data_IF_303674443224
#
_entry.id   IF_303674443224
#
_cell.length_a   1.000
_cell.length_b   1.000
_cell.length_c   1.000
_cell.angle_alpha   90.00
_cell.angle_beta   90.00
_cell.angle_gamma   90.00
#
_symmetry.space_group_name_H-M   'P 1'
#
loop_
_entity.id
_entity.type
_entity.pdbx_description
1 polymer ?
#
# COMPACT_ATOMS: atom_id res chain seq x y z
N UNK A 1 -6.14 2.14 15.57
CA UNK A 1 -6.30 1.89 14.13
C UNK A 1 -8.05 1.94 13.63
N UNK A 2 -8.51 2.77 13.38
CA UNK A 2 -9.85 2.59 13.21
C UNK A 2 -10.28 1.71 11.70
N UNK A 3 -10.98 1.12 12.03
CA UNK A 3 -11.32 -0.12 10.46
C UNK A 3 -12.22 1.59 9.41
N UNK A 4 -11.06 2.30 8.34
CA UNK A 4 -11.68 2.98 7.69
C UNK A 4 -11.89 2.36 6.52
N UNK A 5 -13.60 2.42 6.43
CA UNK A 5 -14.23 1.44 4.50
C UNK A 5 -13.62 2.29 3.54
N UNK A 6 -12.81 1.23 3.00
CA UNK A 6 -11.79 2.10 1.29
C UNK A 6 -13.03 2.60 0.59
N UNK A 7 -13.74 2.77 0.53
CA UNK A 7 -14.85 3.56 -0.27
C UNK A 7 -15.81 4.47 0.34
N UNK A 8 -14.58 4.55 1.76
CA UNK A 8 -14.82 6.08 1.87
C UNK A 8 -13.66 7.02 2.08
N UNK A 9 -12.26 6.63 1.30
CA UNK A 9 -11.26 6.97 1.12
C UNK A 9 -11.60 8.05 -0.25
N UNK A 10 -11.46 9.61 0.21
CA UNK A 10 -10.88 10.33 -1.19
C UNK A 10 -10.22 9.82 -2.13
N UNK A 11 -8.84 9.25 -2.32
CA UNK A 11 -8.08 9.14 -2.72
C UNK A 11 -8.10 7.49 -2.71
N UNK A 12 -7.92 7.20 -4.18
CA UNK A 12 -7.62 5.88 -4.84
C UNK A 12 -6.79 5.58 -5.38
N UNK A 13 -6.55 4.56 -5.85
CA UNK A 13 -5.75 4.10 -6.87
C UNK A 13 -6.30 3.29 -7.89
N UNK A 14 -5.69 3.80 -9.33
CA UNK A 14 -5.92 3.04 -10.62
C UNK A 14 -4.50 2.97 -11.33
N UNK A 15 -4.81 2.24 -12.90
CA UNK A 15 -3.85 1.89 -13.58
C UNK A 15 -4.06 2.31 -15.24
N UNK A 16 -3.34 3.18 -15.24
CA UNK A 16 -3.66 3.34 -16.87
C UNK A 16 -2.54 2.37 -17.96
N UNK A 17 -3.27 1.60 -18.56
CA UNK A 17 -2.59 0.56 -19.85
C UNK A 17 -2.92 1.18 -21.14
N UNK A 18 -1.74 0.70 -22.02
CA UNK A 18 -2.30 1.07 -23.31
C UNK A 18 -3.48 -0.09 -24.15
N UNK A 19 -3.52 -0.98 -23.67
CA UNK A 19 -4.34 -2.40 -23.86
C UNK A 19 -5.69 -2.14 -23.06
N UNK A 20 -6.70 -2.63 -24.08
CA UNK A 20 -8.09 -2.63 -23.11
C UNK A 20 -7.77 -3.94 -22.23
N UNK A 21 -8.34 -4.11 -20.71
CA UNK A 21 -7.95 -5.18 -20.11
C UNK A 21 -9.05 -5.66 -20.31
N UNK A 22 -9.15 -7.23 -20.64
CA UNK A 22 -10.93 -7.88 -20.50
C UNK A 22 -11.21 -7.35 -18.86
N UNK A 23 -12.52 -7.77 -18.47
CA UNK A 23 -13.32 -7.77 -17.43
C UNK A 23 -12.70 -8.73 -16.41
N UNK A 24 -12.53 -8.42 -15.41
CA UNK A 24 -11.77 -9.46 -14.15
C UNK A 24 -12.74 -9.41 -13.02
N UNK A 25 -13.23 -10.52 -12.94
CA UNK A 25 -14.27 -10.67 -11.80
C UNK A 25 -13.64 -10.13 -10.74
N UNK A 26 -14.22 -9.58 -9.81
CA UNK A 26 -14.18 -9.78 -8.55
C UNK A 26 -13.82 -10.45 -7.77
N UNK A 27 -12.34 -10.20 -6.28
CA UNK A 27 -11.42 -11.23 -6.01
C UNK A 27 -11.40 -10.81 -3.91
N UNK A 28 -10.97 -11.76 -3.44
CA UNK A 28 -11.16 -11.21 -2.18
C UNK A 28 -9.73 -11.18 -2.09
N UNK A 29 -9.09 -10.04 -0.86
CA UNK A 29 -7.91 -9.88 -0.47
C UNK A 29 -8.26 -9.67 1.27
N UNK A 30 -7.06 -10.29 2.09
CA UNK A 30 -7.03 -10.40 2.72
C UNK A 30 -5.89 -9.17 3.62
N UNK A 31 -6.08 -7.91 3.45
CA UNK A 31 -5.79 -6.48 3.87
C UNK A 31 -5.65 -6.66 5.57
N UNK A 32 -4.70 -5.69 6.41
CA UNK A 32 -4.86 -5.70 7.70
C UNK A 32 -5.82 -5.51 8.50
N UNK A 33 -6.77 -4.42 7.56
CA UNK A 33 -7.88 -4.30 8.31
C UNK A 33 -9.12 -5.32 7.95
N UNK A 34 -8.89 -6.51 7.35
CA UNK A 34 -9.54 -7.33 7.14
C UNK A 34 -9.83 -7.98 5.81
N UNK A 35 -10.69 -8.80 5.22
CA UNK A 35 -11.59 -9.06 4.07
C UNK A 35 -11.78 -8.15 3.45
N UNK A 36 -11.54 -7.91 2.14
CA UNK A 36 -11.79 -6.83 1.49
C UNK A 36 -11.99 -7.35 -0.23
N UNK A 37 -12.82 -6.97 -0.65
CA UNK A 37 -13.14 -7.15 -2.13
C UNK A 37 -12.74 -6.23 -3.34
N UNK A 38 -11.76 -6.82 -3.93
CA UNK A 38 -11.14 -6.10 -4.93
C UNK A 38 -12.00 -5.73 -6.22
N UNK A 39 -12.31 -4.77 -6.64
CA UNK A 39 -13.03 -4.83 -7.72
C UNK A 39 -12.02 -4.14 -8.75
N UNK A 40 -12.12 -4.85 -9.94
CA UNK A 40 -11.93 -3.60 -11.41
C UNK A 40 -12.26 -3.40 -12.05
N UNK A 41 -12.68 -1.60 -12.21
CA UNK A 41 -13.87 -1.40 -13.57
C UNK A 41 -12.64 -0.66 -14.59
N UNK A 42 -13.25 -0.62 -15.68
CA UNK A 42 -12.83 0.30 -16.59
C UNK A 42 -13.43 1.61 -16.50
N UNK A 43 -12.86 2.63 -16.81
CA UNK A 43 -12.69 3.96 -16.93
C UNK A 43 -13.84 4.09 -17.94
N UNK A 44 -14.90 4.74 -18.42
CA UNK A 44 -14.73 5.03 -20.30
C UNK A 44 -14.89 6.20 -20.59
N UNK A 45 -14.12 6.52 -19.72
CA UNK A 45 -13.05 7.68 -20.25
C UNK A 45 -11.43 7.39 -21.02
N UNK A 46 -11.08 7.90 -22.11
CA UNK A 46 -9.82 7.28 -22.35
C UNK A 46 -9.01 8.98 -22.33
N UNK A 47 -8.08 8.58 -21.52
CA UNK A 47 -6.76 9.51 -21.29
C UNK A 47 -5.92 9.95 -22.31
N UNK A 48 -5.81 11.35 -22.51
CA UNK A 48 -4.63 11.52 -23.19
C UNK A 48 -3.69 12.16 -22.32
N UNK A 49 -2.35 11.61 -22.33
CA UNK A 49 -1.30 12.40 -21.67
C UNK A 49 -0.20 13.17 -22.05
N UNK A 50 0.23 14.36 -22.00
CA UNK A 50 1.57 15.22 -22.48
C UNK A 50 2.42 14.62 -22.27
N UNK A 51 3.88 14.52 -22.44
CA UNK A 51 5.01 13.22 -22.55
C UNK A 51 5.74 13.84 -20.57
N UNK A 52 5.98 15.07 -20.46
CA UNK A 52 6.10 15.95 -19.40
C UNK A 52 5.11 14.88 -18.11
N UNK A 53 3.62 14.69 -17.96
CA UNK A 53 2.81 13.99 -17.05
C UNK A 53 3.49 12.97 -17.22
N UNK A 54 3.59 11.96 -18.13
CA UNK A 54 3.86 10.59 -18.22
C UNK A 54 5.07 10.08 -17.51
N UNK A 55 6.03 11.31 -17.88
CA UNK A 55 7.38 11.05 -17.30
C UNK A 55 7.05 10.91 -15.31
N UNK A 56 6.37 11.80 -14.69
CA UNK A 56 6.26 12.24 -13.43
C UNK A 56 5.29 10.94 -13.09
N UNK A 57 4.67 10.07 -13.93
CA UNK A 57 3.87 9.15 -13.38
C UNK A 57 4.60 7.81 -13.44
N UNK A 58 5.58 7.88 -14.26
CA UNK A 58 6.74 6.30 -14.26
C UNK A 58 7.79 6.97 -13.49
N UNK A 59 8.21 7.87 -13.29
CA UNK A 59 9.18 8.50 -11.59
C UNK A 59 8.46 7.75 -10.55
N UNK A 60 6.70 8.32 -10.47
CA UNK A 60 5.67 7.74 -9.46
C UNK A 60 6.04 6.38 -9.22
N UNK A 61 5.70 5.44 -10.15
CA UNK A 61 5.70 4.48 -10.18
C UNK A 61 7.12 3.33 -10.14
N UNK A 62 7.94 3.95 -10.16
CA UNK A 62 9.27 3.03 -10.32
C UNK A 62 9.41 3.44 -8.89
N UNK A 63 9.33 4.73 -8.11
CA UNK A 63 9.18 4.97 -6.45
C UNK A 63 8.57 3.80 -6.05
N UNK A 64 7.37 3.83 -6.42
CA UNK A 64 6.18 2.59 -5.46
C UNK A 64 7.19 1.60 -5.40
N UNK A 65 7.45 0.75 -6.53
CA UNK A 65 7.79 -0.40 -6.28
C UNK A 65 9.49 -0.72 -5.54
N UNK A 66 10.45 0.59 -6.14
CA UNK A 66 11.65 0.58 -5.42
C UNK A 66 11.82 0.58 -3.89
N UNK A 67 11.10 2.02 -3.77
CA UNK A 67 11.55 2.33 -2.39
C UNK A 67 10.45 1.90 -1.45
N UNK A 68 9.39 2.20 -2.01
CA UNK A 68 8.10 1.81 -1.02
C UNK A 68 7.78 0.39 -0.73
N UNK A 69 7.63 -0.22 -1.66
CA UNK A 69 7.50 -1.85 -1.56
C UNK A 69 9.14 -2.63 -1.05
N UNK A 70 10.18 -2.16 -1.81
CA UNK A 70 11.47 -2.72 -1.49
C UNK A 70 11.60 -3.50 -2.12
N UNK A 71 11.02 -4.39 -3.48
CA UNK A 71 10.65 -4.88 -4.30
C UNK A 71 11.30 -5.62 -4.75
N UNK A 72 12.45 -4.56 -5.55
CA UNK A 72 13.58 -4.19 -6.26
C UNK A 72 15.02 -4.50 -5.70
N UNK A 73 15.19 -4.72 -3.93
CA UNK A 73 16.29 -4.44 -3.40
C UNK A 73 17.29 -6.29 -3.58
N UNK A 74 16.62 -6.89 -3.76
CA UNK A 74 17.52 -8.17 -3.98
C UNK A 74 17.72 -8.62 -5.35
N UNK A 75 17.42 -7.19 -6.32
CA UNK A 75 17.45 -7.80 -8.09
C UNK A 75 16.67 -9.42 -8.30
N UNK A 76 15.62 -9.72 -7.83
CA UNK A 76 14.56 -10.33 -8.36
C UNK A 76 13.28 -10.76 -8.57
N UNK A 77 12.80 -8.99 -8.69
CA UNK A 77 12.06 -8.76 -9.56
C UNK A 77 12.69 -7.68 -10.33
N UNK A 78 12.40 -8.00 -12.02
CA UNK A 78 13.40 -6.43 -13.08
C UNK A 78 11.86 -5.52 -13.55
N UNK A 79 11.56 -4.24 -13.29
CA UNK A 79 10.20 -3.71 -13.59
C UNK A 79 11.32 -3.24 -15.08
N UNK A 80 10.74 -4.22 -15.95
CA UNK A 80 10.66 -3.47 -17.59
C UNK A 80 9.14 -2.74 -17.86
N UNK A 81 9.62 -1.74 -18.32
CA UNK A 81 8.61 -1.17 -19.41
C UNK A 81 8.70 -0.83 -20.51
N UNK A 82 9.14 -2.06 -21.42
CA UNK A 82 9.78 -2.22 -22.48
C UNK A 82 8.36 -2.71 -23.17
N UNK A 83 8.64 -2.38 -24.69
CA UNK A 83 7.93 -3.27 -25.50
C UNK A 83 7.27 -5.28 -25.13
N UNK A 84 8.67 -5.53 -24.73
CA UNK A 84 8.18 -7.03 -24.62
C UNK A 84 7.59 -7.16 -23.09
N UNK A 85 7.23 -5.99 -22.61
CA UNK A 85 6.56 -6.29 -20.96
C UNK A 85 5.07 -6.82 -21.88
N UNK A 86 4.56 -7.76 -21.41
CA UNK A 86 3.41 -8.60 -21.66
C UNK A 86 1.87 -7.05 -21.23
N UNK A 87 2.30 -6.79 -19.76
CA UNK A 87 1.24 -5.86 -19.35
C UNK A 87 2.15 -4.28 -18.98
N UNK A 88 1.83 -3.40 -20.00
CA UNK A 88 2.69 -2.38 -19.94
C UNK A 88 1.45 -1.23 -19.01
N UNK A 89 1.57 -1.73 -17.46
CA UNK A 89 0.60 -0.66 -16.91
C UNK A 89 1.10 0.35 -15.79
N UNK A 90 0.79 1.29 -16.10
CA UNK A 90 1.62 2.40 -14.75
C UNK A 90 0.42 2.89 -13.62
N UNK A 91 0.79 2.77 -12.25
CA UNK A 91 0.06 2.89 -11.37
C UNK A 91 -0.18 4.75 -11.09
N UNK A 92 -1.61 5.02 -10.75
CA UNK A 92 -1.66 6.54 -10.61
C UNK A 92 -2.73 6.79 -9.10
N UNK A 93 -1.81 7.87 -8.53
CA UNK A 93 -3.21 7.76 -7.33
C UNK A 93 -4.77 8.34 -8.15
N UNK A 94 -5.57 8.27 -7.82
CA UNK A 94 -6.84 8.93 -8.15
C UNK A 94 -7.29 9.43 -7.40
N UNK A 95 -8.22 10.71 -7.34
CA UNK A 95 -9.21 11.16 -6.80
C UNK A 95 -10.47 10.82 -7.05
N UNK A 96 -11.57 10.72 -6.33
CA UNK A 96 -12.41 10.99 -6.24
C UNK A 96 -13.68 12.05 -6.42
N UNK A 97 -13.82 11.88 -7.73
CA UNK A 97 -15.07 13.23 -7.55
C UNK A 97 -16.31 12.70 -7.37
N UNK A 98 -17.33 13.46 -7.50
CA UNK A 98 -18.81 13.10 -7.31
C UNK A 98 -19.18 13.85 -8.32
N UNK A 99 -20.01 13.42 -9.24
CA UNK A 99 -20.52 14.24 -10.18
C UNK A 99 -22.19 14.20 -10.22
N UNK A 100 -22.17 15.67 -11.19
CA UNK A 100 -23.29 16.17 -10.59
C UNK A 100 -24.85 15.50 -10.55
N UNK A 101 -24.56 14.65 -11.12
CA UNK A 101 -25.82 13.26 -11.40
C UNK A 101 -25.67 12.32 -10.24
N UNK A 102 -24.88 12.33 -9.13
CA UNK A 102 -24.50 10.95 -8.19
C UNK A 102 -23.40 10.21 -8.74
N UNK A 103 -22.94 10.37 -9.97
CA UNK A 103 -22.11 9.10 -10.87
C UNK A 103 -20.66 9.23 -9.97
N UNK A 104 -19.31 8.70 -9.89
CA UNK A 104 -18.79 8.60 -9.24
C UNK A 104 -17.65 8.38 -10.72
N UNK A 105 -16.70 9.69 -10.88
CA UNK A 105 -15.58 10.00 -11.63
C UNK A 105 -14.50 10.07 -10.78
N UNK A 106 -13.44 9.72 -11.57
CA UNK A 106 -11.81 9.97 -11.63
C UNK A 106 -10.89 10.99 -11.73
N UNK A 107 -9.92 11.51 -11.01
CA UNK A 107 -9.24 12.47 -11.92
C UNK A 107 -7.66 11.86 -11.54
N UNK A 108 -7.01 11.84 -11.88
CA UNK A 108 -5.48 11.32 -11.61
C UNK A 108 -5.39 12.47 -10.80
N UNK A 109 -4.87 12.71 -9.37
CA UNK A 109 -4.00 13.70 -8.49
C UNK A 109 -2.87 13.91 -8.93
N UNK A 110 -2.83 14.80 -9.58
CA UNK A 110 -1.42 15.54 -10.13
C UNK A 110 -0.63 16.08 -9.14
N UNK A 111 -1.10 16.88 -8.62
CA UNK A 111 -0.22 17.62 -7.73
C UNK A 111 0.44 16.41 -6.60
N UNK A 112 -0.45 15.67 -6.27
CA UNK A 112 0.17 14.18 -5.13
C UNK A 112 1.52 13.56 -5.84
N UNK A 113 1.03 13.22 -6.97
CA UNK A 113 1.90 12.59 -8.02
C UNK A 113 3.60 13.63 -7.98
N UNK A 114 3.44 15.19 -8.07
CA UNK A 114 4.84 15.79 -7.86
C UNK A 114 5.16 15.62 -6.99
N UNK A 115 4.33 16.59 -5.64
CA UNK A 115 5.03 16.32 -4.79
C UNK A 115 5.69 15.16 -3.55
N UNK A 116 4.85 13.66 -3.77
CA UNK A 116 6.08 12.87 -4.03
C UNK A 116 7.01 12.50 -4.48
N UNK A 117 7.19 13.12 -6.11
CA UNK A 117 8.17 12.91 -6.80
C UNK A 117 9.09 13.86 -6.63
N UNK A 118 8.93 14.54 -6.20
CA UNK A 118 9.93 15.92 -5.49
C UNK A 118 10.80 16.05 -4.31
N UNK A 119 10.39 14.91 -3.48
CA UNK A 119 10.69 14.61 -2.84
C UNK A 119 11.16 13.24 -2.46
N UNK A 120 11.47 12.30 -3.48
CA UNK A 120 11.68 10.97 -3.56
C UNK A 120 13.29 10.66 -3.16
N UNK A 121 14.05 11.13 -3.12
CA UNK A 121 15.52 11.34 -3.90
C UNK A 121 16.14 10.93 -2.57
N UNK A 122 15.85 12.03 -1.22
CA UNK A 122 16.49 11.67 0.22
C UNK A 122 15.75 11.57 1.26
N UNK A 123 15.39 10.68 1.20
CA UNK A 123 14.62 9.85 2.42
C UNK A 123 16.00 8.51 3.28
N UNK A 124 15.80 8.84 4.95
CA UNK A 124 14.98 9.89 5.40
C UNK A 124 15.76 11.40 5.44
N UNK A 125 14.87 12.40 5.49
CA UNK A 125 15.61 13.52 5.27
C UNK A 125 15.99 14.05 6.83
N UNK A 126 17.34 14.36 7.08
CA UNK A 126 18.17 14.66 8.21
C UNK A 126 17.79 16.47 8.55
N UNK A 127 17.44 16.95 9.59
CA UNK A 127 17.35 17.88 9.75
C UNK A 127 18.36 18.60 10.36
N UNK A 128 18.69 19.43 9.52
CA UNK A 128 19.82 20.52 10.17
C UNK A 128 19.70 20.79 12.06
N UNK A 129 20.27 20.97 13.00
CA UNK A 129 20.33 21.50 14.30
C UNK A 129 19.32 22.62 14.52
N UNK A 130 19.12 23.57 13.41
CA UNK A 130 18.58 25.03 14.21
C UNK A 130 17.05 24.94 13.34
N UNK A 131 16.76 23.91 12.50
CA UNK A 131 15.75 23.42 12.56
C UNK A 131 14.75 22.62 13.68
N UNK A 132 15.33 21.37 14.20
CA UNK A 132 15.49 20.55 15.00
C UNK A 132 15.16 21.67 16.39
N UNK A 133 15.85 22.88 16.32
CA UNK A 133 15.22 23.68 17.78
C UNK A 133 14.27 24.79 17.51
N UNK A 134 13.77 24.89 16.98
CA UNK A 134 12.84 25.58 16.02
C UNK A 134 11.28 24.32 15.71
N UNK A 135 11.40 23.23 16.04
CA UNK A 135 10.46 21.82 15.77
C UNK A 135 9.38 22.24 16.96
N UNK A 136 8.59 22.03 16.48
CA UNK A 136 7.16 22.22 17.55
C UNK A 136 6.24 21.06 17.20
N UNK A 137 5.77 20.59 17.95
CA UNK A 137 4.97 19.27 17.85
C UNK A 137 3.19 19.93 17.71
N UNK A 138 3.03 19.38 16.72
CA UNK A 138 1.40 19.50 16.28
C UNK A 138 0.59 18.11 16.24
N UNK A 139 -0.08 18.04 17.07
CA UNK A 139 -0.55 16.43 16.56
C UNK A 139 -1.48 15.98 15.44
N UNK A 140 -2.15 16.84 14.82
CA UNK A 140 -3.24 16.74 13.55
C UNK A 140 -1.62 16.36 12.21
N UNK A 141 -0.19 16.79 12.30
CA UNK A 141 0.61 16.50 11.52
C UNK A 141 0.75 15.29 11.36
N UNK A 142 0.95 14.72 12.60
CA UNK A 142 1.46 13.39 12.45
C UNK A 142 0.02 12.30 12.35
N UNK A 143 -0.97 12.59 12.35
CA UNK A 143 -2.25 11.71 11.88
C UNK A 143 -2.03 11.16 11.20
N UNK A 144 -2.43 9.75 10.55
CA UNK A 144 -2.52 9.54 9.41
C UNK A 144 -1.11 9.56 8.68
N UNK A 145 0.17 9.46 8.93
CA UNK A 145 1.27 9.30 8.29
C UNK A 145 2.01 8.32 8.68
N UNK A 146 2.83 8.23 7.42
CA UNK A 146 3.94 6.71 7.86
C UNK A 146 5.07 7.62 8.09
N UNK A 147 5.92 7.43 8.62
CA UNK A 147 7.69 7.64 9.63
C UNK A 147 8.35 7.00 9.55
N UNK A 148 9.71 7.66 9.54
CA UNK A 148 10.88 6.90 9.42
C UNK A 148 11.98 7.26 10.54
N UNK A 149 13.06 6.65 11.65
CA UNK A 149 14.27 7.23 12.25
C UNK A 149 14.71 8.02 10.92
N UNK A 150 14.76 9.47 11.23
CA UNK A 150 16.49 9.70 10.42
C UNK A 150 17.78 9.88 11.30
N UNK A 151 17.74 9.30 12.33
CA UNK A 151 19.21 8.87 12.59
C UNK A 151 19.51 7.43 13.04
N UNK A 152 18.86 6.72 12.58
CA UNK A 152 18.85 4.99 12.24
C UNK A 152 18.75 4.70 10.72
N UNK A 153 19.44 3.96 10.23
CA UNK A 153 19.04 3.49 9.06
C UNK A 153 18.83 3.90 8.00
N UNK A 154 19.40 4.68 7.69
CA UNK A 154 19.66 5.96 6.91
C UNK A 154 19.91 5.42 5.42
N UNK A 155 20.75 4.25 5.02
CA UNK A 155 20.84 3.22 4.21
C UNK A 155 19.68 3.04 3.56
N UNK A 156 18.79 2.31 4.43
CA UNK A 156 17.62 1.50 4.54
C UNK A 156 16.80 1.81 5.68
N UNK A 157 15.81 2.92 4.96
CA UNK A 157 14.74 3.14 5.94
C UNK A 157 13.91 2.32 6.27
N UNK A 158 13.81 2.18 7.39
CA UNK A 158 12.44 1.46 8.06
C UNK A 158 11.19 1.88 8.04
N UNK A 159 9.99 1.95 7.58
CA UNK A 159 8.72 2.67 7.86
C UNK A 159 7.59 2.41 8.74
N UNK A 160 7.23 2.74 9.23
CA UNK A 160 6.64 3.05 10.15
C UNK A 160 5.23 3.36 10.17
N UNK A 161 3.55 3.21 10.67
CA UNK A 161 2.45 3.79 10.91
C UNK A 161 2.36 4.06 11.90
N UNK A 162 1.83 5.71 12.14
CA UNK A 162 1.23 6.17 13.33
C UNK A 162 0.18 5.72 13.75
N UNK A 163 0.23 4.79 14.50
CA UNK A 163 -0.97 4.13 15.35
C UNK A 163 -2.18 4.99 15.96
N UNK A 164 -1.39 5.90 16.92
CA UNK A 164 -1.88 6.48 17.98
C UNK A 164 -0.74 7.76 18.21
N UNK A 165 -1.38 8.78 19.18
CA UNK A 165 -0.49 9.55 19.88
C UNK A 165 -0.72 9.95 21.25
N UNK A 166 0.10 9.92 22.07
CA UNK A 166 0.38 9.63 23.02
C UNK A 166 0.70 10.63 24.08
N UNK A 167 -0.58 11.78 24.15
CA UNK A 167 -0.80 12.95 24.85
C UNK A 167 -0.46 12.69 26.18
N UNK A 168 -0.60 11.86 26.75
CA UNK A 168 -0.16 11.57 28.16
C UNK A 168 1.95 11.39 28.83
N UNK A 169 2.37 11.13 27.55
CA UNK A 169 3.59 10.85 27.73
C UNK A 169 4.56 12.21 26.72
N UNK A 170 5.46 11.98 27.58
CA UNK A 170 6.47 13.21 26.96
C UNK A 170 8.12 12.37 26.74
N UNK A 171 9.26 13.35 26.28
CA UNK A 171 10.78 12.64 26.24
C UNK A 171 10.89 12.56 27.45
N UNK A 172 10.47 13.09 28.66
CA UNK A 172 10.91 12.89 30.52
C UNK A 172 10.41 11.22 30.71
N UNK A 173 9.37 11.34 30.43
CA UNK A 173 8.48 9.71 30.66
C UNK A 173 9.33 8.29 30.76
N UNK A 174 9.00 7.71 31.43
CA UNK A 174 10.16 6.28 31.89
C UNK A 174 9.85 5.42 30.64
N UNK A 175 11.34 4.60 30.55
CA UNK A 175 11.54 4.17 28.80
C UNK A 175 11.04 3.13 29.80
N UNK A 176 11.15 1.76 28.63
CA UNK A 176 10.54 0.56 29.30
C UNK A 176 11.79 -0.64 29.53
N UNK A 177 12.56 -0.23 29.17
CA UNK A 177 14.12 -0.58 29.83
C UNK A 177 14.52 -0.21 30.93
N UNK A 178 15.12 -1.26 31.31
CA UNK A 178 15.46 -1.05 32.97
C UNK A 178 17.28 -0.13 33.24
N UNK A 179 17.78 -0.20 32.15
CA UNK A 179 19.05 0.52 31.94
C UNK A 179 18.92 2.12 31.92
N UNK A 180 17.67 2.16 31.79
CA UNK A 180 17.91 3.91 31.37
C UNK A 180 16.25 4.36 31.92
N UNK A 181 16.42 5.66 32.56
CA UNK A 181 15.29 6.17 33.32
C UNK A 181 14.12 7.13 32.22
N UNK A 182 14.97 7.39 31.44
CA UNK A 182 13.75 8.10 30.54
C UNK A 182 13.94 8.09 29.04
N UNK A 183 13.50 8.27 28.18
CA UNK A 183 13.86 8.94 26.73
C UNK A 183 14.31 9.77 26.22
N UNK A 184 14.56 10.74 26.89
CA UNK A 184 15.86 11.43 26.90
C UNK A 184 17.49 10.95 27.36
N UNK A 185 16.86 10.09 28.25
CA UNK A 185 18.58 9.33 28.62
C UNK A 185 19.05 8.36 27.64
N UNK A 186 17.98 7.69 27.11
CA UNK A 186 18.34 6.64 26.06
C UNK A 186 19.35 7.09 24.75
N UNK A 187 18.29 8.71 24.30
CA UNK A 187 19.11 9.10 23.41
C UNK A 187 20.11 9.94 23.19
N UNK A 188 20.16 10.75 24.55
CA UNK A 188 21.41 11.21 24.32
C UNK A 188 22.61 10.59 24.43
N UNK A 189 22.42 9.27 25.96
CA UNK A 189 23.64 8.39 26.12
C UNK A 189 23.96 7.37 24.67
N UNK A 190 22.82 6.59 24.03
CA UNK A 190 23.09 5.92 22.98
C UNK A 190 23.25 6.75 21.28
N UNK A 191 22.79 7.84 21.12
CA UNK A 191 23.05 8.50 19.99
C UNK A 191 23.48 9.61 19.51
N UNK A 192 23.67 10.46 20.80
CA UNK A 192 23.91 11.57 21.23
C UNK A 192 23.45 12.47 21.06
N UNK A 193 21.99 12.05 20.68
CA UNK A 193 21.19 13.32 20.25
C UNK A 193 20.41 13.72 21.90
N UNK A 194 20.24 14.96 21.08
CA UNK A 194 19.31 16.46 22.27
C UNK A 194 18.00 16.38 21.80
N UNK A 195 16.72 15.92 22.63
CA UNK A 195 15.72 16.26 22.21
C UNK A 195 15.53 17.53 22.65
N UNK A 196 14.74 18.46 21.59
CA UNK A 196 14.64 20.25 22.00
C UNK A 196 13.08 20.14 22.90
N UNK A 197 12.14 19.78 21.70
CA UNK A 197 10.70 19.84 22.17
C UNK A 197 10.41 19.04 23.69
N UNK A 198 10.29 19.30 24.05
CA UNK A 198 10.22 18.19 26.02
C UNK A 198 8.59 18.45 26.42
N UNK A 199 7.77 18.98 25.93
CA UNK A 199 6.38 19.35 26.00
C UNK A 199 5.73 18.40 24.65
N UNK A 200 6.58 17.65 23.82
CA UNK A 200 5.86 16.89 22.59
C UNK A 200 5.62 15.57 23.15
N UNK A 201 3.93 15.20 22.54
CA UNK A 201 3.90 14.23 23.02
C UNK A 201 4.18 12.92 21.80
N UNK A 202 4.16 11.69 22.26
CA UNK A 202 4.79 10.37 21.78
C UNK A 202 3.85 10.08 20.94
N UNK A 203 4.66 8.63 19.64
CA UNK A 203 3.88 8.54 19.13
C UNK A 203 4.27 7.04 19.12
N UNK A 204 2.60 6.28 19.13
CA UNK A 204 2.87 4.67 19.16
C UNK A 204 2.80 4.21 17.53
N UNK A 205 3.69 3.75 17.21
CA UNK A 205 3.89 2.91 15.55
C UNK A 205 3.95 1.61 15.68
N UNK A 206 3.85 1.27 14.39
CA UNK A 206 3.90 -0.34 14.23
C UNK A 206 4.35 -0.18 12.61
N UNK A 207 5.58 -1.40 12.35
CA UNK A 207 5.74 -1.63 11.07
C UNK A 207 4.68 -1.90 10.14
N UNK A 208 5.21 -1.33 8.65
CA UNK A 208 4.75 -1.41 7.32
C UNK A 208 4.73 -2.49 7.30
N UNK A 209 3.77 -3.39 7.00
CA UNK A 209 3.80 -4.64 5.96
C UNK A 209 4.59 -5.06 4.65
N UNK A 210 6.01 -5.83 4.76
CA UNK A 210 6.43 -6.22 3.55
C UNK A 210 5.89 -7.27 3.08
N UNK A 211 4.76 -8.30 3.44
CA UNK A 211 4.06 -9.29 2.79
C UNK A 211 3.27 -9.13 1.49
N UNK A 212 4.50 -9.36 0.52
CA UNK A 212 3.69 -9.45 -0.73
C UNK A 212 2.31 -10.65 -1.24
N UNK A 213 2.58 -11.45 -0.79
CA UNK A 213 0.89 -12.30 -0.53
C UNK A 213 -0.70 -12.07 0.33
N UNK A 214 -1.58 -11.56 0.31
CA UNK A 214 -2.72 -10.63 0.77
C UNK A 214 -4.04 -12.31 -0.05
N UNK A 215 -3.99 -12.71 -0.76
CA UNK A 215 -4.78 -13.62 -0.97
C UNK A 215 -5.50 -14.61 -0.44
N UNK A 216 -4.80 -15.28 0.61
CA UNK A 216 -4.84 -15.98 1.28
C UNK A 216 -5.86 -15.85 2.58
N UNK A 217 -7.34 -15.95 3.72
CA UNK A 217 -7.55 -16.00 4.34
C UNK A 217 -6.27 -15.97 5.45
N UNK A 218 -6.43 -15.54 6.60
CA UNK A 218 -5.97 -15.92 7.98
C UNK A 218 -6.59 -16.71 8.62
N UNK A 219 -6.39 -17.94 8.12
CA UNK A 219 -7.59 -18.83 9.45
C UNK A 219 -6.70 -19.26 10.21
N UNK A 220 -6.65 -19.00 11.30
CA UNK A 220 -6.18 -19.51 12.29
C UNK A 220 -7.47 -19.91 13.16
N UNK A 221 -6.99 -21.19 13.41
CA UNK A 221 -8.40 -21.79 14.07
C UNK A 221 -9.00 -21.01 15.55
N UNK A 222 -10.59 -20.64 15.52
CA UNK A 222 -10.66 -19.97 16.86
C UNK A 222 -10.61 -20.61 18.08
N UNK A 223 -9.75 -21.88 18.36
CA UNK A 223 -9.61 -22.69 19.60
C UNK A 223 -8.20 -22.34 20.51
N UNK A 224 -7.39 -21.65 19.88
CA UNK A 224 -6.38 -20.81 20.51
C UNK A 224 -6.49 -19.29 20.67
N UNK A 225 -7.78 -19.02 21.29
CA UNK A 225 -7.88 -17.48 21.50
C UNK A 225 -7.62 -17.65 23.06
N UNK A 226 -6.36 -18.20 23.27
CA UNK A 226 -6.06 -17.42 24.31
C UNK A 226 -5.90 -15.71 24.25
N UNK A 227 -6.87 -14.82 25.52
CA UNK A 227 -6.46 -14.09 25.58
C UNK A 227 -4.33 -13.78 24.71
N UNK A 228 -4.01 -13.72 23.96
CA UNK A 228 -2.55 -13.19 23.76
C UNK A 228 -2.56 -11.60 24.29
N UNK A 229 -2.81 -11.11 25.42
CA UNK A 229 -1.82 -9.88 25.58
C UNK A 229 -1.15 -9.38 23.96
N UNK A 230 -1.47 -8.12 23.95
CA UNK A 230 -0.49 -7.68 22.29
C UNK A 230 0.78 -8.09 22.23
N UNK A 231 1.05 -8.73 20.91
CA UNK A 231 2.15 -9.84 20.88
C UNK A 231 3.16 -8.15 21.34
N UNK A 232 3.94 -8.63 22.43
CA UNK A 232 5.02 -7.41 22.61
C UNK A 232 5.91 -6.70 21.86
N UNK A 233 5.82 -6.72 20.65
CA UNK A 233 7.26 -7.10 19.65
C UNK A 233 6.78 -5.88 18.42
N UNK A 234 5.74 -5.58 18.44
CA UNK A 234 5.07 -5.00 17.06
C UNK A 234 4.72 -3.41 17.08
N UNK A 235 4.55 -3.17 18.53
CA UNK A 235 4.28 -1.24 18.73
C UNK A 235 5.70 -0.52 19.70
N UNK A 236 6.14 0.56 18.73
CA UNK A 236 6.91 1.01 19.16
C UNK A 236 6.61 2.58 19.59
N UNK A 237 7.35 2.96 20.67
CA UNK A 237 7.04 4.38 20.90
C UNK A 237 8.31 5.13 20.41
N UNK A 238 7.99 6.21 19.78
CA UNK A 238 9.47 7.31 19.06
C UNK A 238 8.57 8.66 19.34
N UNK A 239 9.57 9.94 19.18
CA UNK A 239 9.82 10.98 19.20
C UNK A 239 9.66 11.36 18.03
N UNK A 240 8.62 12.16 17.83
CA UNK A 240 8.48 13.33 16.94
C UNK A 240 9.53 13.90 15.73
N UNK A 241 10.25 14.66 17.36
CA UNK A 241 11.51 14.96 16.13
C UNK A 241 12.31 14.78 15.99
N UNK A 242 12.38 13.13 16.22
CA UNK A 242 13.38 12.46 15.28
C UNK A 242 13.06 11.49 14.49
N UNK A 243 11.97 11.40 13.92
CA UNK A 243 11.10 10.89 12.66
C UNK A 243 11.34 11.94 11.84
N UNK A 244 11.68 11.42 10.21
CA UNK A 244 10.93 12.19 9.09
C UNK A 244 9.69 11.49 8.88
N UNK A 245 8.53 12.45 7.97
CA UNK A 245 7.89 11.84 7.39
C UNK A 245 7.73 11.93 6.11
N UNK A 246 7.30 10.62 5.60
CA UNK A 246 6.75 10.24 4.18
C UNK A 246 5.46 10.87 3.56
N UNK A 247 5.80 11.81 2.29
CA UNK A 247 4.97 12.22 1.24
C UNK A 247 3.54 11.55 1.31
N UNK A 248 3.56 10.09 1.49
CA UNK A 248 2.39 9.13 0.84
C UNK A 248 1.55 8.70 2.83
N UNK A 249 0.57 9.10 2.77
CA UNK A 249 -0.38 8.88 4.14
C UNK A 249 -0.46 7.59 3.81
N UNK A 250 -0.56 7.30 5.55
CA UNK A 250 -0.85 5.46 5.81
C UNK A 250 -1.72 4.84 4.71
N UNK A 251 -3.16 5.66 5.23
CA UNK A 251 -4.29 5.44 4.04
C UNK A 251 -3.80 4.57 3.10
N UNK A 252 -2.89 5.49 1.90
CA UNK A 252 -2.75 5.10 0.68
C UNK A 252 -1.43 4.09 0.62
N UNK A 253 -0.32 4.11 1.54
CA UNK A 253 0.50 3.02 1.86
C UNK A 253 -0.60 1.53 2.03
N UNK A 254 -1.27 1.47 2.87
CA UNK A 254 -2.12 0.41 2.66
C UNK A 254 -2.51 -0.04 1.56
N UNK A 255 -3.15 0.81 0.98
CA UNK A 255 -3.30 0.34 -0.76
C UNK A 255 -2.69 -0.16 -1.67
N UNK A 256 -1.07 0.77 -1.96
CA UNK A 256 0.35 0.10 -1.92
C UNK A 256 0.74 -1.39 -1.55
N UNK A 257 0.47 -1.39 -0.45
CA UNK A 257 1.14 -2.81 0.10
C UNK A 257 0.51 -4.02 -0.43
N UNK A 258 -0.43 -3.47 -0.85
CA UNK A 258 -1.50 -5.21 -1.28
C UNK A 258 -1.61 -4.78 -2.96
N UNK A 259 -1.18 -3.89 -3.70
CA UNK A 259 -0.70 -4.08 -5.54
C UNK A 259 -0.49 -4.91 -5.67
N UNK A 260 0.86 -5.70 -5.67
CA UNK A 260 1.69 -7.17 -6.00
C UNK A 260 0.95 -8.23 -5.38
N UNK A 261 0.44 -8.22 -4.70
CA UNK A 261 -0.98 -9.32 -4.69
C UNK A 261 -1.87 -8.80 -5.40
N UNK A 262 -2.55 -7.86 -5.86
CA UNK A 262 -3.50 -7.19 -6.40
C UNK A 262 -3.44 -7.70 -8.39
N UNK A 263 -1.62 -7.76 -8.53
CA UNK A 263 -1.48 -7.88 -10.11
C UNK A 263 -1.59 -9.73 -9.91
N UNK A 264 -0.33 -10.23 -9.14
CA UNK A 264 -0.26 -11.13 -9.55
C UNK A 264 -1.87 -12.09 -9.47
N UNK A 265 -2.97 -11.78 -8.69
CA UNK A 265 -4.21 -12.60 -9.18
C UNK A 265 -5.37 -11.98 -10.46
N UNK A 266 -4.81 -10.58 -11.06
CA UNK A 266 -5.30 -10.19 -12.02
C UNK A 266 -4.57 -11.11 -13.28
N UNK A 267 -3.01 -10.99 -13.27
CA UNK A 267 -2.62 -12.30 -14.36
C UNK A 267 -2.94 -13.34 -14.17
N UNK A 268 -3.43 -13.73 -13.14
CA UNK A 268 -3.58 -15.65 -12.93
C UNK A 268 -4.90 -15.55 -13.45
N UNK A 269 -5.89 -14.73 -13.15
CA UNK A 269 -7.25 -14.75 -13.90
C UNK A 269 -7.38 -14.29 -15.41
N UNK A 270 -6.82 -13.45 -16.39
CA UNK A 270 -6.17 -12.96 -17.30
C UNK A 270 -5.61 -14.19 -18.15
N UNK A 271 -4.63 -15.11 -17.82
CA UNK A 271 -4.04 -16.26 -18.25
C UNK A 271 -5.12 -17.28 -18.22
N UNK A 272 -6.08 -17.56 -16.88
CA UNK A 272 -7.54 -18.25 -17.06
C UNK A 272 -8.41 -18.25 -17.85
N UNK A 273 -8.69 -16.82 -18.66
CA UNK A 273 -9.79 -16.76 -19.70
C UNK A 273 -9.34 -16.94 -20.33
N UNK A 274 -7.80 -16.50 -20.84
CA UNK A 274 -7.06 -17.25 -22.62
C UNK A 274 -7.28 -18.74 -22.72
N UNK A 275 -6.99 -19.37 -21.30
CA UNK A 275 -6.77 -20.58 -21.60
C UNK A 275 -7.97 -20.91 -21.83
N UNK A 276 -9.33 -20.61 -21.24
CA UNK A 276 -10.57 -21.21 -21.11
C UNK A 276 -10.89 -20.84 -22.38
N UNK A 277 -10.81 -19.56 -22.72
CA UNK A 277 -11.48 -19.18 -24.79
C UNK A 277 -10.49 -20.07 -25.63
N UNK A 278 -9.25 -20.79 -25.50
CA UNK A 278 -8.45 -21.30 -26.60
C UNK A 278 -9.04 -22.89 -26.05
N UNK A 279 -9.40 -23.15 -24.89
CA UNK A 279 -10.27 -24.55 -24.93
C UNK A 279 -11.58 -24.64 -25.44
N UNK A 280 -12.32 -23.18 -25.31
CA UNK A 280 -13.40 -23.71 -26.27
C UNK A 280 -13.54 -23.15 -27.81
N UNK A 281 -12.49 -22.36 -27.92
CA UNK A 281 -12.27 -22.43 -30.13
C UNK A 281 -11.58 -23.89 -30.19
N UNK A 282 -11.05 -23.98 -29.71
CA UNK A 282 -9.61 -25.16 -30.20
C UNK A 282 -10.36 -26.55 -29.83
N UNK A 283 -10.92 -27.10 -28.80
CA UNK A 283 -11.16 -27.98 -28.46
C UNK A 283 -12.60 -28.44 -28.59
N UNK A 284 -13.63 -27.59 -28.42
CA UNK A 284 -14.77 -27.61 -28.25
C UNK A 284 -15.69 -27.01 -29.91
N UNK A 285 -14.75 -26.55 -30.32
CA UNK A 285 -15.16 -25.43 -31.82
C UNK A 285 -16.26 -24.57 -31.69
N UNK A 286 -16.55 -23.87 -30.77
CA UNK A 286 -17.24 -23.21 -30.58
C UNK A 286 -16.81 -21.44 -31.30
N UNK A 287 -17.62 -20.94 -31.81
CA UNK A 287 -16.80 -19.63 -32.52
C UNK A 287 -16.40 -18.16 -30.85
N UNK A 288 -15.47 -17.54 -31.61
CA UNK A 288 -15.04 -16.56 -30.29
C UNK A 288 -16.05 -15.80 -29.56
N UNK A 289 -17.01 -15.66 -29.75
CA UNK A 289 -18.32 -14.16 -29.51
C UNK A 289 -18.87 -15.41 -28.43
N UNK A 290 -18.80 -16.86 -28.62
CA UNK A 290 -19.95 -18.35 -27.18
C UNK A 290 -18.68 -18.22 -26.34
N UNK A 291 -17.52 -18.04 -26.76
CA UNK A 291 -16.07 -18.06 -26.26
C UNK A 291 -16.03 -16.87 -24.87
N UNK A 292 -16.58 -16.13 -25.51
CA UNK A 292 -16.59 -14.94 -23.92
C UNK A 292 -17.61 -14.85 -23.06
N UNK A 293 -17.16 -15.04 -21.67
CA UNK A 293 -18.39 -15.12 -20.89
C UNK A 293 -19.68 -13.55 -20.92
N UNK A 294 -20.52 -13.92 -20.77
CA UNK A 294 -21.98 -13.13 -20.91
C UNK A 294 -21.81 -12.70 -19.96
N UNK A 295 -22.55 -11.35 -19.66
CA UNK A 295 -22.07 -9.92 -17.89
C UNK A 295 -22.71 -10.78 -17.05
N UNK A 296 -23.36 -11.60 -16.86
CA UNK A 296 -24.79 -11.91 -15.67
C UNK A 296 -23.56 -13.45 -14.88
N UNK A 297 -22.96 -13.03 -14.17
CA UNK A 297 -22.26 -13.55 -13.22
C UNK A 297 -22.83 -13.57 -12.01
N UNK A 298 -23.75 -13.22 -11.79
CA UNK A 298 -24.61 -12.89 -10.21
C UNK A 298 -25.35 -14.08 -9.46
N UNK A 299 -25.23 -15.25 -10.41
CA UNK A 299 -25.96 -16.28 -10.06
C UNK A 299 -25.29 -17.19 -9.06
N UNK A 300 -25.58 -17.20 -7.71
CA UNK A 300 -25.08 -17.89 -6.74
C UNK A 300 -25.04 -19.43 -7.27
N UNK A 301 -23.97 -19.82 -7.70
CA UNK A 301 -23.61 -21.35 -8.46
C UNK A 301 -22.36 -21.47 -7.26
N UNK A 302 -22.25 -22.60 -6.42
CA UNK A 302 -21.69 -23.55 -6.01
C UNK A 302 -22.30 -25.22 -6.48
N UNK A 303 -21.17 -26.24 -6.90
CA UNK A 303 -20.40 -26.40 -6.88
C UNK A 303 -19.26 -26.82 -8.01
N UNK A 304 -17.93 -26.81 -8.04
CA UNK A 304 -16.74 -27.61 -8.89
C UNK A 304 -17.46 -28.87 -8.68
N UNK A 305 -17.89 -29.27 -9.51
CA UNK A 305 -17.86 -30.77 -9.28
C UNK A 305 -16.19 -31.54 -10.30
N UNK A 306 -15.37 -32.23 -9.44
CA UNK A 306 -14.21 -32.69 -10.23
C UNK A 306 -14.54 -34.00 -11.07
N UNK A 307 -14.87 -33.80 -12.10
CA UNK A 307 -15.18 -34.82 -12.93
C UNK A 307 -13.70 -35.79 -13.16
N UNK A 308 -13.45 -36.93 -12.36
CA UNK A 308 -12.36 -37.87 -12.65
C UNK A 308 -12.94 -38.57 -14.36
N UNK A 309 -11.68 -38.41 -15.12
CA UNK A 309 -11.74 -39.41 -16.34
C UNK A 309 -11.37 -40.54 -16.00
N UNK A 310 -12.07 -41.55 -15.83
CA UNK A 310 -11.77 -43.19 -16.28
C UNK A 310 -11.72 -43.48 -17.57
N UNK A 311 -10.75 -43.80 -17.89
CA UNK A 311 -9.63 -44.34 -18.95
C UNK A 311 -10.21 -45.37 -19.24
N UNK A 312 -11.14 -46.29 -20.15
CA UNK A 312 -11.38 -47.31 -21.06
C UNK A 312 -11.38 -47.31 -21.99
#
# INVERSE_FOLDING_TARGET
>A
MQIVNPKMAEMCFGFLSRKKIPKIPPFPAFLRQGESRVNVVLSPKTITLDDKTLTYLKLFHHYIFRSVLQLAKDCQLQFCLDETTPMQTIIVPLDRISASDGSLDYSIKMDYVREVVDNMEEMPRVPTEDKRKEFKFIASEWEECVVMPWYRNVQQPTFFYVVDILSEMSPQSSFPDEEFNTFNGVFKKKYHLQIYDQDQALLEVEYTSNRLNLLLPRHRPARHRVRSTVTPSQRQIFVPELLDRHPISARLWHSISAIPSFFYRMNALLVADEIRSRVMVEAIGLSEEEATPTEDCSGNHSPIQLLRRSVT
#
